data_IF_350095264485
#
_entry.id   IF_350095264485
#
_cell.length_a   1.000
_cell.length_b   1.000
_cell.length_c   1.000
_cell.angle_alpha   90.00
_cell.angle_beta   90.00
_cell.angle_gamma   90.00
#
_symmetry.space_group_name_H-M   'P 1'
#
loop_
_entity.id
_entity.type
_entity.pdbx_description
1 polymer ?
#
# COMPACT_ATOMS: atom_id res chain seq x y z
N UNK A 1 0.90 -12.20 -31.60
CA UNK A 1 0.00 -12.77 -30.60
C UNK A 1 0.82 -13.12 -29.30
N UNK A 2 1.08 -12.33 -28.45
CA UNK A 2 2.00 -12.25 -26.99
C UNK A 2 1.32 -13.81 -26.44
N UNK A 3 2.32 -15.00 -26.09
CA UNK A 3 2.26 -15.95 -25.46
C UNK A 3 1.55 -15.26 -24.08
N UNK A 4 0.60 -16.10 -23.81
CA UNK A 4 0.01 -16.10 -22.14
C UNK A 4 1.44 -16.40 -21.53
N UNK A 5 1.88 -15.93 -20.02
CA UNK A 5 2.83 -15.78 -19.21
C UNK A 5 2.96 -17.28 -19.60
N UNK A 6 3.78 -18.10 -19.04
CA UNK A 6 3.73 -19.35 -18.79
C UNK A 6 3.37 -20.03 -16.88
N UNK A 7 3.26 -18.37 -16.02
CA UNK A 7 2.47 -18.81 -14.95
C UNK A 7 1.26 -17.61 -14.95
N UNK A 8 0.67 -17.36 -15.90
CA UNK A 8 -0.88 -16.93 -15.73
C UNK A 8 -0.81 -15.58 -14.82
N UNK A 9 0.67 -15.09 -14.47
CA UNK A 9 0.14 -13.75 -13.48
C UNK A 9 0.07 -12.04 -14.48
N UNK A 10 1.59 -11.83 -14.75
CA UNK A 10 1.73 -11.07 -15.47
C UNK A 10 2.91 -10.84 -16.71
N UNK A 11 2.76 -10.35 -17.72
CA UNK A 11 3.80 -10.74 -18.56
C UNK A 11 5.50 -10.08 -18.23
N UNK A 12 5.27 -9.22 -17.33
CA UNK A 12 6.42 -8.30 -16.83
C UNK A 12 6.73 -9.29 -15.58
N UNK A 13 6.22 -10.20 -14.92
CA UNK A 13 6.17 -11.27 -13.84
C UNK A 13 7.46 -11.78 -13.96
N UNK A 14 8.87 -12.13 -14.10
CA UNK A 14 9.74 -13.41 -13.58
C UNK A 14 9.29 -14.11 -12.43
N UNK A 15 8.45 -15.26 -12.80
CA UNK A 15 8.60 -16.49 -12.04
C UNK A 15 9.33 -17.21 -11.03
N UNK A 16 10.69 -16.99 -11.76
CA UNK A 16 11.99 -17.09 -11.20
C UNK A 16 12.67 -16.36 -9.78
N UNK A 17 12.60 -15.24 -9.82
CA UNK A 17 12.51 -14.59 -8.62
C UNK A 17 11.76 -14.10 -7.67
N UNK A 18 10.30 -15.16 -7.67
CA UNK A 18 9.41 -15.04 -6.52
C UNK A 18 8.84 -16.31 -6.71
N UNK A 19 8.42 -16.74 -5.19
CA UNK A 19 7.55 -17.81 -4.30
C UNK A 19 6.68 -17.04 -4.38
N UNK A 20 5.51 -18.37 -4.50
CA UNK A 20 4.16 -18.25 -3.67
C UNK A 20 4.05 -18.27 -2.24
N UNK A 21 3.23 -17.14 -1.35
CA UNK A 21 3.60 -16.72 0.50
C UNK A 21 1.95 -18.27 -0.03
N UNK A 22 2.38 -19.14 1.12
CA UNK A 22 1.77 -20.29 1.25
C UNK A 22 0.67 -19.88 2.60
N UNK A 23 -0.76 -20.65 2.30
CA UNK A 23 -1.58 -20.72 3.55
C UNK A 23 -2.26 -19.49 3.05
N UNK A 24 -3.01 -18.93 2.02
CA UNK A 24 -3.30 -18.12 1.67
C UNK A 24 -4.22 -18.56 -0.16
N UNK A 25 -5.32 -19.05 -0.32
CA UNK A 25 -6.23 -19.02 -1.35
C UNK A 25 -7.05 -17.95 -1.76
N UNK A 26 -6.62 -17.21 -2.38
CA UNK A 26 -6.97 -15.51 -2.79
C UNK A 26 -7.58 -15.60 -4.58
N UNK A 27 -8.30 -15.46 -4.51
CA UNK A 27 -9.30 -15.02 -6.10
C UNK A 27 -8.95 -13.60 -6.83
N UNK A 28 -8.69 -12.75 -6.04
CA UNK A 28 -8.79 -11.46 -6.71
C UNK A 28 -7.20 -11.00 -7.20
N UNK A 29 -6.40 -11.38 -6.01
CA UNK A 29 -4.84 -11.11 -6.12
C UNK A 29 -4.21 -12.20 -5.95
N UNK A 30 -3.03 -11.32 -6.24
CA UNK A 30 -1.38 -12.63 -5.96
C UNK A 30 -0.86 -12.20 -5.20
N UNK A 31 0.01 -12.73 -3.94
CA UNK A 31 0.85 -12.95 -2.71
C UNK A 31 1.68 -13.50 -3.17
N UNK A 32 3.16 -12.95 -3.54
CA UNK A 32 4.46 -13.66 -3.42
C UNK A 32 5.28 -13.08 -2.65
N UNK A 33 6.76 -13.85 -2.58
CA UNK A 33 7.76 -13.31 -1.68
C UNK A 33 8.75 -13.63 -2.66
N UNK A 34 9.80 -12.40 -2.58
CA UNK A 34 10.72 -12.30 -3.32
C UNK A 34 11.79 -13.21 -2.44
N UNK A 35 12.60 -13.81 -3.84
CA UNK A 35 13.61 -15.40 -3.41
C UNK A 35 14.73 -14.31 -3.24
N UNK A 36 15.24 -13.44 -3.21
CA UNK A 36 16.90 -12.79 -2.77
C UNK A 36 16.91 -11.58 -2.04
N UNK A 37 15.58 -11.11 -1.44
CA UNK A 37 15.11 -9.74 -0.91
C UNK A 37 14.01 -10.08 0.24
N UNK A 38 14.25 -9.28 1.30
CA UNK A 38 13.26 -9.65 2.47
C UNK A 38 11.68 -8.49 1.35
N UNK A 39 11.17 -8.72 0.57
CA UNK A 39 10.26 -7.98 0.02
C UNK A 39 9.07 -9.39 -0.48
N UNK A 40 7.96 -8.38 -0.39
CA UNK A 40 7.30 -9.42 -0.49
C UNK A 40 6.34 -8.37 -1.68
N UNK A 41 5.20 -9.27 -3.27
CA UNK A 41 4.40 -8.87 -3.91
C UNK A 41 3.29 -9.07 -3.19
N UNK A 42 2.56 -7.81 -3.49
CA UNK A 42 0.70 -7.87 -3.70
C UNK A 42 0.57 -7.41 -4.66
N UNK A 43 -0.60 -7.89 -5.61
CA UNK A 43 -0.81 -7.48 -7.07
C UNK A 43 -2.38 -7.88 -6.92
N UNK A 44 -3.45 -6.77 -7.75
CA UNK A 44 -4.64 -7.34 -8.05
C UNK A 44 -4.46 -8.10 -9.16
N UNK A 45 -5.82 -8.79 -9.10
CA UNK A 45 -5.67 -10.00 -9.97
C UNK A 45 -6.86 -10.04 -11.14
N UNK A 46 -7.09 -9.06 -11.57
CA UNK A 46 -8.67 -9.25 -11.72
C UNK A 46 -8.37 -7.88 -13.45
N UNK A 47 -7.47 -8.59 -14.01
CA UNK A 47 -6.89 -7.35 -15.38
C UNK A 47 -7.84 -7.31 -16.58
N UNK A 48 -8.43 -8.64 -16.55
CA UNK A 48 -9.98 -8.19 -17.45
C UNK A 48 -10.99 -7.20 -17.63
N UNK A 49 -10.93 -6.31 -16.06
CA UNK A 49 -11.94 -5.10 -15.86
C UNK A 49 -10.82 -4.02 -15.14
N UNK A 50 -8.97 -4.01 -15.67
CA UNK A 50 -8.67 -3.16 -14.87
C UNK A 50 -8.14 -3.33 -13.91
N UNK A 51 -8.35 -4.84 -13.39
CA UNK A 51 -8.24 -4.22 -11.54
C UNK A 51 -9.31 -3.54 -10.99
N UNK A 52 -10.13 -3.70 -11.17
CA UNK A 52 -10.98 -3.18 -9.92
C UNK A 52 -11.50 -3.61 -9.17
N UNK A 53 -11.39 -3.21 -7.62
CA UNK A 53 -12.19 -4.00 -6.72
C UNK A 53 -13.35 -4.06 -6.43
N UNK A 54 -13.32 -5.25 -5.94
CA UNK A 54 -14.89 -5.47 -5.03
C UNK A 54 -14.72 -5.83 -3.15
N UNK A 55 -15.74 -5.96 -2.44
CA UNK A 55 -14.87 -5.96 -1.28
C UNK A 55 -14.19 -7.50 -1.18
N UNK A 56 -14.28 -8.74 -1.76
CA UNK A 56 -13.97 -9.43 -1.44
C UNK A 56 -12.07 -9.61 -1.74
N UNK A 57 -11.98 -8.59 -2.96
CA UNK A 57 -10.51 -8.22 -3.04
C UNK A 57 -9.63 -7.53 -1.58
N UNK A 58 -10.58 -6.75 -1.66
CA UNK A 58 -10.34 -5.56 -0.29
C UNK A 58 -10.22 -6.34 0.69
N UNK A 59 -10.96 -7.45 1.26
CA UNK A 59 -10.49 -8.42 1.97
C UNK A 59 -9.15 -8.93 1.80
N UNK A 60 -9.04 -9.70 0.95
CA UNK A 60 -7.65 -10.21 0.42
C UNK A 60 -6.29 -9.28 0.80
N UNK A 61 -6.97 -8.17 -0.15
CA UNK A 61 -5.48 -7.24 0.63
C UNK A 61 -5.10 -6.99 1.66
N UNK A 62 -6.22 -6.67 2.67
CA UNK A 62 -6.24 -6.43 3.92
C UNK A 62 -5.64 -7.45 4.72
N UNK A 63 -5.90 -8.74 4.51
CA UNK A 63 -5.19 -10.01 4.98
C UNK A 63 -3.52 -10.31 4.34
N UNK A 64 -3.38 -9.90 3.60
CA UNK A 64 -1.75 -10.12 2.38
C UNK A 64 -1.16 -8.81 3.12
N UNK A 65 -1.61 -7.69 3.24
CA UNK A 65 -0.86 -6.53 3.64
C UNK A 65 -0.67 -6.66 5.46
N UNK A 66 -1.61 -7.24 6.27
CA UNK A 66 -1.72 -7.55 7.44
C UNK A 66 -0.41 -8.53 7.89
N UNK A 67 -0.85 -9.39 7.22
CA UNK A 67 0.42 -10.94 6.96
C UNK A 67 1.71 -10.23 7.14
N UNK A 68 2.17 -9.30 5.77
CA UNK A 68 3.02 -8.69 5.40
C UNK A 68 3.63 -7.88 6.87
N UNK A 69 3.00 -6.95 7.50
CA UNK A 69 3.79 -6.38 8.67
C UNK A 69 3.53 -7.01 9.57
N UNK A 70 3.18 -8.01 9.84
CA UNK A 70 3.83 -8.81 11.00
C UNK A 70 4.81 -10.06 11.36
N UNK A 71 5.25 -10.30 9.22
CA UNK A 71 6.37 -11.26 9.19
C UNK A 71 7.44 -10.57 9.47
N UNK A 72 8.50 -10.97 10.56
CA UNK A 72 9.57 -10.65 10.66
C UNK A 72 10.73 -10.70 9.82
N UNK A 73 10.72 -11.33 8.54
CA UNK A 73 11.29 -11.53 7.38
C UNK A 73 11.08 -10.64 6.12
N UNK A 74 10.22 -9.77 6.25
CA UNK A 74 9.73 -8.93 5.20
C UNK A 74 10.34 -7.22 5.60
N UNK A 75 10.83 -6.68 5.22
CA UNK A 75 11.72 -5.07 4.93
C UNK A 75 10.13 -4.66 4.39
N UNK A 76 9.47 -4.92 2.57
CA UNK A 76 9.58 -3.75 2.05
C UNK A 76 8.05 -4.45 1.46
N UNK A 77 7.53 -3.81 0.93
CA UNK A 77 5.88 -4.56 0.18
C UNK A 77 5.93 -3.55 -1.11
N UNK A 78 5.80 -4.11 -2.44
CA UNK A 78 5.71 -3.88 -3.65
C UNK A 78 4.14 -4.09 -3.81
N UNK A 79 3.40 -3.12 -4.04
CA UNK A 79 1.91 -3.10 -4.17
C UNK A 79 1.71 -3.06 -5.89
N UNK A 80 0.98 -3.90 -6.47
CA UNK A 80 1.10 -3.67 -7.91
C UNK A 80 -0.26 -3.87 -8.80
N UNK A 81 -0.35 -4.40 -9.96
CA UNK A 81 -1.34 -5.11 -10.57
C UNK A 81 -0.86 -5.96 -11.53
N UNK A 82 -1.49 -7.07 -11.74
CA UNK A 82 -1.29 -8.12 -12.59
C UNK A 82 -2.08 -7.54 -14.10
N UNK A 83 -1.63 -8.22 -15.04
CA UNK A 83 -1.94 -8.01 -16.55
C UNK A 83 -0.99 -8.80 -17.51
N UNK A 84 -1.35 -7.72 -19.22
CA UNK A 84 -2.07 -7.04 -19.42
C UNK A 84 -3.61 -7.58 -19.43
N UNK A 85 -4.37 -6.67 -19.37
CA UNK A 85 -6.01 -6.93 -19.71
C UNK A 85 -5.78 -8.34 -21.10
N UNK A 86 -6.96 -9.64 -21.02
CA UNK A 86 -7.22 -10.45 -21.81
C UNK A 86 -7.99 -9.67 -23.13
N UNK A 87 -8.65 -8.44 -23.00
CA UNK A 87 -9.28 -8.13 -23.91
C UNK A 87 -9.21 -7.40 -24.75
N UNK A 88 -7.84 -6.49 -24.32
CA UNK A 88 -7.46 -5.80 -25.46
C UNK A 88 -5.80 -5.53 -25.17
N UNK A 89 -5.60 -6.04 -24.29
CA UNK A 89 -3.95 -5.99 -24.17
C UNK A 89 -3.73 -4.81 -23.17
N UNK A 90 -4.43 -3.82 -22.85
CA UNK A 90 -4.49 -2.76 -21.44
C UNK A 90 -4.20 -3.06 -20.46
N UNK A 91 -3.23 -1.93 -19.49
CA UNK A 91 -2.17 -2.07 -18.30
C UNK A 91 -3.14 -1.29 -17.71
N UNK A 92 -3.18 -2.09 -16.06
CA UNK A 92 -3.73 -1.17 -15.10
C UNK A 92 -3.04 -1.66 -13.69
N UNK A 93 -2.94 -0.82 -12.73
CA UNK A 93 -2.30 -0.99 -11.25
C UNK A 93 -3.75 -1.35 -10.41
N UNK A 94 -4.85 -0.12 -10.60
CA UNK A 94 -5.92 -0.40 -10.27
C UNK A 94 -7.22 0.70 -10.79
N UNK A 95 -8.30 0.40 -11.51
CA UNK A 95 -9.04 0.91 -12.01
C UNK A 95 -10.00 1.96 -11.11
N UNK A 96 -9.93 1.65 -9.41
CA UNK A 96 -10.62 1.55 -8.56
C UNK A 96 -11.87 0.71 -8.37
N UNK A 97 -13.04 1.17 -7.84
CA UNK A 97 -13.96 0.38 -7.23
C UNK A 97 -15.00 -0.25 -8.40
N UNK A 98 -15.15 -1.67 -8.35
CA UNK A 98 -16.32 -2.04 -9.03
C UNK A 98 -17.29 -1.65 -9.55
N UNK A 99 -17.45 -0.29 -10.53
CA UNK A 99 -18.89 -0.12 -10.52
C UNK A 99 -19.99 -0.88 -11.06
N UNK A 100 -20.03 -1.89 -11.84
CA UNK A 100 -20.81 -3.03 -11.98
C UNK A 100 -21.28 -3.36 -10.74
N UNK A 101 -20.88 -3.19 -9.56
CA UNK A 101 -21.42 -3.79 -8.33
C UNK A 101 -22.17 -2.84 -7.47
N UNK A 102 -21.98 -1.81 -7.75
CA UNK A 102 -22.22 -0.30 -7.07
C UNK A 102 -23.56 0.07 -6.80
N UNK A 103 -24.24 -0.57 -5.57
CA UNK A 103 -25.84 -0.12 -5.25
C UNK A 103 -26.05 0.91 -4.93
N UNK A 104 -27.22 1.54 -3.83
CA UNK A 104 -27.58 2.56 -3.73
C UNK A 104 -27.07 2.47 -1.89
N UNK A 105 -26.20 0.83 -1.53
CA UNK A 105 -26.15 0.80 -0.27
C UNK A 105 -24.38 0.53 -0.30
N UNK A 106 -24.00 1.06 -1.18
CA UNK A 106 -22.44 0.50 -1.80
C UNK A 106 -22.53 -0.44 -2.29
N UNK A 107 -20.93 -0.71 -2.19
CA UNK A 107 -20.52 -1.98 -3.18
C UNK A 107 -20.77 -3.27 -2.26
N UNK A 108 -21.62 -4.25 -2.31
CA UNK A 108 -22.06 -5.92 -2.08
C UNK A 108 -20.92 -6.78 -2.37
N UNK A 109 -20.75 -8.04 -1.22
CA UNK A 109 -20.53 -9.17 -1.72
C UNK A 109 -21.65 -9.85 -2.63
N UNK A 110 -20.64 -10.84 -3.24
CA UNK A 110 -22.06 -11.38 -4.07
C UNK A 110 -22.61 -12.71 -3.08
N UNK A 111 -23.88 -13.36 -3.74
CA UNK A 111 -24.68 -14.40 -2.98
C UNK A 111 -23.56 -14.96 -2.96
N UNK A 112 -22.81 -16.18 -3.16
CA UNK A 112 -21.60 -17.03 -3.35
C UNK A 112 -20.76 -16.87 -1.97
N UNK A 113 -20.32 -15.22 -1.48
CA UNK A 113 -19.85 -14.67 -0.79
C UNK A 113 -20.47 -14.50 0.95
N UNK A 114 -21.64 -14.22 0.59
CA UNK A 114 -22.40 -13.91 1.36
C UNK A 114 -23.02 -15.63 2.05
N UNK A 115 -23.24 -16.63 1.45
CA UNK A 115 -23.52 -18.01 1.58
C UNK A 115 -22.49 -18.25 2.23
N UNK A 116 -21.27 -18.04 2.33
CA UNK A 116 -20.01 -18.75 2.91
C UNK A 116 -20.01 -17.88 4.04
N UNK A 117 -20.65 -17.08 4.76
CA UNK A 117 -20.97 -16.49 6.17
C UNK A 117 -20.18 -15.02 6.65
N UNK A 118 -20.27 -14.39 5.41
CA UNK A 118 -20.18 -13.12 4.99
C UNK A 118 -21.55 -12.34 5.73
N UNK A 119 -20.97 -11.19 7.02
CA UNK A 119 -22.32 -10.70 7.58
C UNK A 119 -22.15 -9.33 6.52
N UNK A 120 -23.39 -9.31 5.84
CA UNK A 120 -23.66 -8.74 5.03
C UNK A 120 -24.10 -6.75 5.61
N UNK A 121 -23.85 -6.86 6.52
CA UNK A 121 -23.29 -5.12 7.19
C UNK A 121 -22.25 -5.11 6.89
N UNK A 122 -21.19 -5.96 6.67
CA UNK A 122 -19.83 -5.30 5.73
C UNK A 122 -19.98 -5.05 4.75
N UNK A 123 -21.39 -5.02 3.99
CA UNK A 123 -21.20 -4.75 1.93
C UNK A 123 -21.33 -3.39 2.32
N UNK A 124 -22.13 -2.56 3.22
CA UNK A 124 -22.11 -1.28 3.21
C UNK A 124 -20.97 -0.38 3.00
N UNK A 125 -20.05 -0.88 3.81
CA UNK A 125 -18.88 -0.22 4.57
C UNK A 125 -17.37 0.08 2.75
N UNK A 126 -17.12 1.12 3.05
CA UNK A 126 -15.73 1.33 2.37
C UNK A 126 -14.76 0.61 3.16
N UNK A 127 -14.41 -0.50 3.05
CA UNK A 127 -13.20 -0.89 3.40
C UNK A 127 -12.07 -0.91 3.34
N UNK A 128 -11.46 -0.58 1.61
CA UNK A 128 -10.18 0.06 1.23
C UNK A 128 -10.02 1.18 2.03
N UNK A 129 -10.84 1.89 2.92
CA UNK A 129 -10.35 3.29 3.82
C UNK A 129 -9.36 2.00 5.05
N UNK A 130 -9.43 1.03 5.20
CA UNK A 130 -8.97 0.02 6.30
C UNK A 130 -7.77 -0.29 5.61
N UNK A 131 -7.90 -0.59 4.40
CA UNK A 131 -6.33 -1.04 3.50
C UNK A 131 -5.63 0.49 3.79
N UNK A 132 -6.35 1.22 3.20
CA UNK A 132 -5.07 2.66 3.21
C UNK A 132 -4.77 3.04 5.02
N UNK A 133 -5.71 3.25 5.59
CA UNK A 133 -4.88 2.88 6.96
C UNK A 133 -3.81 1.89 7.02
N UNK A 134 -3.68 1.01 6.76
CA UNK A 134 -2.66 -0.17 6.51
C UNK A 134 -1.46 -0.20 6.44
N UNK A 135 -1.62 0.51 5.55
CA UNK A 135 -0.51 0.72 4.15
C UNK A 135 -0.24 1.80 4.96
N UNK A 136 -0.46 3.11 5.43
CA UNK A 136 0.21 4.15 6.48
C UNK A 136 0.53 3.80 7.84
N UNK A 137 0.08 3.10 8.28
CA UNK A 137 0.68 2.94 9.46
C UNK A 137 1.42 1.98 9.57
N UNK A 138 1.23 0.75 8.88
CA UNK A 138 2.53 -0.19 8.89
C UNK A 138 3.82 0.23 9.24
N UNK A 139 4.74 -0.78 9.69
CA UNK A 139 6.14 -0.20 10.09
C UNK A 139 6.91 -0.88 8.99
N UNK A 140 6.34 -1.04 8.09
CA UNK A 140 7.20 -0.75 6.15
C UNK A 140 7.26 -0.68 5.32
N UNK A 141 8.09 -0.45 4.30
CA UNK A 141 8.13 0.67 3.57
C UNK A 141 6.96 -0.36 2.52
N UNK A 142 6.56 0.78 1.46
CA UNK A 142 5.11 0.18 0.74
C UNK A 142 5.36 1.46 -1.04
N UNK A 143 6.26 0.49 -1.93
CA UNK A 143 6.09 0.69 -2.80
C UNK A 143 4.89 0.52 -3.84
N UNK A 144 3.95 1.40 -4.76
CA UNK A 144 3.28 1.37 -5.77
C UNK A 144 4.23 1.34 -6.70
N UNK A 145 3.70 0.17 -7.52
CA UNK A 145 4.28 -0.30 -8.85
C UNK A 145 3.46 -0.11 -9.51
N UNK A 146 3.06 1.03 -10.43
CA UNK A 146 2.07 1.22 -11.51
C UNK A 146 2.49 0.74 -13.23
N UNK A 147 1.44 -0.32 -13.21
CA UNK A 147 2.31 -0.90 -15.01
C UNK A 147 1.19 -0.04 -16.04
N UNK A 148 0.39 0.52 -15.48
CA UNK A 148 -0.78 1.23 -16.40
C UNK A 148 -1.81 1.86 -15.52
N UNK A 149 -3.02 1.53 -15.51
CA UNK A 149 -3.95 2.84 -15.17
C UNK A 149 -4.23 2.92 -13.36
N UNK A 150 -4.05 3.99 -12.81
CA UNK A 150 -4.34 4.15 -11.60
C UNK A 150 -5.47 5.17 -11.62
N UNK A 151 -6.79 4.68 -11.30
CA UNK A 151 -7.73 5.48 -11.45
C UNK A 151 -9.02 5.11 -9.99
N UNK A 152 -9.44 6.44 -9.52
CA UNK A 152 -10.18 6.34 -8.91
C UNK A 152 -9.84 6.20 -7.64
N UNK A 153 -10.31 4.89 -6.61
CA UNK A 153 -9.71 4.40 -5.52
C UNK A 153 -8.65 3.77 -5.94
N UNK A 154 -8.10 3.75 -6.90
CA UNK A 154 -6.91 3.21 -7.27
C UNK A 154 -5.72 4.18 -7.48
N UNK A 155 -5.91 5.43 -7.69
CA UNK A 155 -5.12 6.36 -7.75
C UNK A 155 -5.08 6.99 -6.49
N UNK A 156 -5.95 6.70 -5.16
CA UNK A 156 -5.88 7.28 -3.99
C UNK A 156 -4.66 6.19 -3.25
N UNK A 157 -5.37 5.18 -3.61
CA UNK A 157 -4.13 3.72 -2.81
C UNK A 157 -2.66 4.28 -3.39
N UNK A 158 -2.26 4.47 -4.52
CA UNK A 158 -0.61 4.99 -4.91
C UNK A 158 0.04 6.64 -3.90
N UNK A 159 -1.15 7.25 -4.10
CA UNK A 159 -0.63 8.25 -2.92
C UNK A 159 -0.81 8.17 -1.34
N UNK A 160 -1.70 7.19 -1.09
CA UNK A 160 -1.10 6.16 0.20
C UNK A 160 -0.46 5.63 0.16
N UNK A 161 0.66 5.45 -0.49
CA UNK A 161 2.09 4.30 -0.27
C UNK A 161 3.08 5.14 0.18
N UNK A 162 4.23 4.62 0.38
CA UNK A 162 5.50 5.71 0.44
C UNK A 162 6.22 6.32 -0.56
N UNK A 163 6.23 5.49 -1.45
CA UNK A 163 6.45 5.45 -2.55
C UNK A 163 5.97 5.04 -4.19
N UNK A 164 6.19 5.50 -5.11
CA UNK A 164 5.82 5.26 -6.27
C UNK A 164 6.07 4.97 -7.68
N UNK A 165 7.04 4.04 -8.44
CA UNK A 165 7.26 4.04 -9.68
C UNK A 165 6.23 3.40 -10.66
N UNK A 166 6.38 4.28 -11.78
CA UNK A 166 5.16 4.29 -13.05
C UNK A 166 6.13 3.28 -14.36
N UNK A 167 5.24 3.20 -15.18
CA UNK A 167 5.53 2.47 -16.44
C UNK A 167 5.41 3.56 -17.08
N UNK A 168 6.46 3.73 -18.32
CA UNK A 168 6.24 4.84 -18.99
C UNK A 168 5.50 5.45 -20.01
N UNK A 169 5.47 4.25 -20.53
CA UNK A 169 4.50 3.64 -21.87
C UNK A 169 3.00 3.67 -20.97
N UNK A 170 2.90 2.84 -20.64
CA UNK A 170 1.56 2.42 -19.68
C UNK A 170 0.78 3.03 -18.67
N UNK A 171 1.34 3.85 -17.63
CA UNK A 171 0.74 4.39 -16.37
C UNK A 171 0.27 5.49 -17.02
N UNK A 172 -1.10 5.73 -16.22
CA UNK A 172 -2.20 6.92 -16.50
C UNK A 172 -2.74 7.02 -15.18
N UNK A 173 -2.68 8.17 -14.75
CA UNK A 173 -3.37 8.76 -13.88
C UNK A 173 -4.50 9.43 -13.76
N UNK A 174 -6.03 9.22 -13.35
CA UNK A 174 -7.01 9.36 -13.17
C UNK A 174 -7.66 9.98 -11.63
N UNK A 175 -8.39 10.90 -11.20
CA UNK A 175 -9.21 10.66 -10.24
C UNK A 175 -11.06 10.63 -11.09
N UNK A 176 -11.61 9.99 -10.44
CA UNK A 176 -13.25 9.93 -11.38
C UNK A 176 -14.15 10.15 -10.79
N UNK A 177 -13.94 10.17 -9.50
CA UNK A 177 -14.78 10.69 -8.43
C UNK A 177 -16.19 11.29 -9.12
N UNK A 178 -15.57 12.58 -9.21
CA UNK A 178 -16.46 13.57 -9.90
C UNK A 178 -17.33 13.34 -11.37
N UNK A 179 -17.22 12.27 -11.85
CA UNK A 179 -17.31 11.67 -12.89
C UNK A 179 -18.29 10.80 -12.76
N UNK A 180 -18.23 9.87 -11.50
CA UNK A 180 -19.37 8.68 -11.34
C UNK A 180 -19.98 9.37 -9.69
N UNK A 181 -20.19 10.42 -9.66
CA UNK A 181 -21.09 11.00 -8.51
C UNK A 181 -20.28 10.10 -7.20
N UNK A 182 -19.03 10.14 -7.47
CA UNK A 182 -18.91 9.49 -5.56
C UNK A 182 -17.86 11.03 -4.99
N UNK A 183 -17.14 10.00 -3.89
CA UNK A 183 -16.10 10.80 -3.37
C UNK A 183 -15.40 10.19 -2.56
N UNK A 184 -13.37 10.96 -2.92
CA UNK A 184 -12.67 10.03 -2.19
C UNK A 184 -12.68 10.90 -0.73
N UNK A 185 -13.38 9.30 0.44
CA UNK A 185 -13.47 9.74 1.53
C UNK A 185 -12.06 9.17 2.12
N UNK A 186 -11.50 8.72 1.84
CA UNK A 186 -10.04 8.24 2.44
C UNK A 186 -8.80 9.16 2.52
N UNK A 187 -7.32 8.78 2.66
CA UNK A 187 -6.58 9.91 2.69
C UNK A 187 -6.38 10.43 1.23
N UNK A 188 -6.80 9.66 0.20
CA UNK A 188 -6.24 10.06 -1.07
C UNK A 188 -6.16 11.53 -1.43
N UNK A 189 -7.45 12.49 -1.40
CA UNK A 189 -7.37 13.83 -1.54
C UNK A 189 -6.60 14.60 -0.23
N UNK A 190 -6.42 14.14 0.83
CA UNK A 190 -5.76 15.00 1.94
C UNK A 190 -4.00 14.95 1.61
N UNK A 191 -3.75 13.47 1.38
CA UNK A 191 -2.09 13.73 1.09
C UNK A 191 -1.97 14.17 -0.18
N UNK A 192 -2.95 13.88 -1.15
CA UNK A 192 -2.17 14.10 -2.53
C UNK A 192 -1.97 15.94 -2.44
N UNK A 193 -3.16 16.61 -2.14
CA UNK A 193 -2.77 17.72 -1.35
C UNK A 193 -1.30 18.49 -1.14
N UNK A 194 -0.68 17.40 -0.26
CA UNK A 194 0.12 17.98 1.06
C UNK A 194 1.40 17.64 -0.77
N UNK A 195 1.44 16.32 -1.19
CA UNK A 195 2.48 15.65 -2.27
C UNK A 195 2.42 17.09 -3.42
N UNK A 196 1.42 17.48 -4.43
CA UNK A 196 1.42 18.06 -5.65
C UNK A 196 1.15 19.94 -4.90
N UNK A 197 0.36 20.30 -3.96
CA UNK A 197 -0.67 21.39 -3.65
C UNK A 197 -1.14 21.86 -3.97
N UNK A 198 -2.34 22.57 -3.31
CA UNK A 198 -3.73 22.94 -3.38
C UNK A 198 -4.11 23.05 -4.99
N UNK A 199 -3.57 23.48 -5.23
CA UNK A 199 -3.73 23.66 -7.33
C UNK A 199 -4.11 22.60 -7.78
N UNK A 200 -2.66 21.64 -7.83
CA UNK A 200 -2.65 20.48 -8.96
C UNK A 200 -3.85 19.85 -8.50
N UNK A 201 -3.68 19.24 -6.50
CA UNK A 201 -5.25 18.64 -6.53
C UNK A 201 -6.63 19.00 -6.68
N UNK A 202 -6.74 20.20 -6.94
CA UNK A 202 -7.68 20.98 -7.16
C UNK A 202 -8.14 20.54 -8.54
N UNK A 203 -7.26 20.89 -9.55
CA UNK A 203 -6.97 20.30 -10.92
C UNK A 203 -7.31 19.19 -11.02
N UNK A 204 -6.75 18.16 -10.47
CA UNK A 204 -6.79 16.34 -10.34
C UNK A 204 -8.16 16.18 -10.31
N UNK A 205 -8.80 16.44 -8.83
CA UNK A 205 -9.90 16.31 -8.58
C UNK A 205 -11.24 16.65 -9.20
N UNK A 206 -10.79 18.44 -9.61
CA UNK A 206 -12.14 19.20 -10.22
C UNK A 206 -12.40 18.78 -11.45
N UNK A 207 -11.33 18.42 -12.44
CA UNK A 207 -11.59 17.95 -13.54
C UNK A 207 -11.52 16.75 -14.18
N UNK A 208 -11.16 15.56 -13.39
CA UNK A 208 -10.99 14.56 -13.53
C UNK A 208 -10.05 14.23 -15.12
N UNK A 209 -9.09 15.23 -15.26
CA UNK A 209 -8.58 14.63 -16.26
C UNK A 209 -7.59 13.54 -15.88
N UNK A 210 -6.81 12.86 -17.23
CA UNK A 210 -5.58 12.03 -17.22
C UNK A 210 -4.50 12.32 -17.23
N UNK A 211 -3.41 12.16 -16.53
CA UNK A 211 -2.04 12.64 -16.37
C UNK A 211 -1.51 11.54 -16.96
N UNK A 212 -0.20 11.30 -17.33
CA UNK A 212 0.59 10.41 -17.89
C UNK A 212 1.14 10.12 -17.20
N UNK A 213 2.86 9.36 -17.27
CA UNK A 213 3.46 9.14 -16.15
C UNK A 213 4.58 10.53 -15.79
N UNK A 214 4.94 11.23 -17.26
CA UNK A 214 6.04 11.86 -17.19
C UNK A 214 5.30 13.12 -16.33
N UNK A 215 3.84 13.98 -16.20
CA UNK A 215 3.59 14.49 -15.77
C UNK A 215 2.99 14.77 -14.15
N UNK A 216 2.37 13.62 -13.88
CA UNK A 216 2.74 12.52 -12.50
C UNK A 216 3.88 12.63 -11.46
N UNK A 217 5.20 12.81 -12.21
CA UNK A 217 6.26 12.96 -11.93
C UNK A 217 6.76 14.36 -11.58
N UNK A 218 6.82 14.79 -12.62
CA UNK A 218 6.38 16.17 -12.85
C UNK A 218 5.68 17.16 -11.56
N UNK A 219 5.01 16.58 -11.10
CA UNK A 219 4.00 17.04 -10.25
C UNK A 219 4.16 16.63 -8.90
N UNK A 220 5.22 15.83 -8.40
CA UNK A 220 6.13 15.02 -7.61
C UNK A 220 4.96 13.77 -6.75
N UNK A 221 4.04 13.32 -7.85
CA UNK A 221 3.31 12.61 -6.98
C UNK A 221 4.17 10.86 -7.12
N UNK A 222 5.04 10.94 -8.58
CA UNK A 222 5.29 9.79 -8.86
C UNK A 222 7.04 9.79 -8.57
N UNK A 223 7.55 9.17 -7.76
CA UNK A 223 8.84 9.27 -7.80
C UNK A 223 9.94 8.65 -8.53
N UNK A 224 9.87 7.67 -9.90
CA UNK A 224 10.48 7.66 -10.80
C UNK A 224 9.34 7.00 -12.01
N UNK A 225 9.86 7.13 -13.18
CA UNK A 225 9.37 6.54 -14.17
C UNK A 225 10.22 5.67 -15.48
N UNK A 226 10.13 4.20 -15.28
CA UNK A 226 10.98 3.91 -15.94
C UNK A 226 10.04 2.57 -17.38
N UNK A 227 10.51 2.06 -18.22
CA UNK A 227 10.34 1.92 -19.46
C UNK A 227 9.75 0.50 -18.46
N UNK A 228 8.45 0.13 -19.54
CA UNK A 228 7.53 -0.74 -18.58
C UNK A 228 7.89 -2.24 -18.40
N UNK A 229 9.08 -2.99 -19.49
CA UNK A 229 9.88 -4.00 -19.52
C UNK A 229 10.55 -4.11 -17.92
N UNK A 230 10.73 -2.83 -17.71
CA UNK A 230 12.16 -2.61 -16.57
C UNK A 230 11.20 -2.36 -15.23
N UNK A 231 9.60 -2.37 -15.11
CA UNK A 231 8.75 -1.76 -14.07
C UNK A 231 9.23 -2.91 -12.89
N UNK A 232 9.07 -3.86 -12.91
CA UNK A 232 9.46 -4.85 -11.72
C UNK A 232 11.01 -4.71 -10.90
N UNK A 233 11.55 -4.77 -11.95
CA UNK A 233 13.24 -4.99 -11.69
C UNK A 233 13.53 -3.80 -10.84
N UNK A 234 13.35 -2.91 -11.32
CA UNK A 234 13.10 -1.37 -10.72
C UNK A 234 12.76 -1.16 -9.14
N UNK A 235 11.64 -1.87 -9.03
CA UNK A 235 10.93 -2.31 -7.99
C UNK A 235 11.50 -3.05 -6.57
N UNK A 236 12.47 -4.27 -7.51
CA UNK A 236 12.77 -5.38 -6.75
C UNK A 236 14.09 -4.50 -6.21
N UNK A 237 15.24 -3.72 -7.18
CA UNK A 237 15.92 -3.01 -6.93
C UNK A 237 15.90 -2.14 -5.47
N UNK A 238 14.92 -1.19 -5.55
CA UNK A 238 14.32 -0.26 -4.45
C UNK A 238 14.23 -0.95 -3.06
N UNK A 239 13.55 -2.06 -3.45
CA UNK A 239 13.20 -3.06 -2.20
C UNK A 239 14.56 -3.92 -1.64
N UNK A 240 15.86 -3.76 -2.58
CA UNK A 240 16.99 -4.20 -2.11
C UNK A 240 17.59 -2.88 -1.56
N UNK A 241 17.57 -2.07 -1.50
CA UNK A 241 18.06 -0.47 -0.84
C UNK A 241 17.44 -0.16 0.35
N UNK A 242 16.23 -0.83 0.31
CA UNK A 242 15.47 -0.39 1.47
C UNK A 242 15.50 -1.36 1.89
N UNK A 243 15.63 -2.47 2.32
CA UNK A 243 15.93 -3.58 2.93
C UNK A 243 17.63 -3.51 3.57
N UNK A 244 18.65 -3.27 2.69
CA UNK A 244 19.60 -2.60 3.26
C UNK A 244 19.85 -1.48 4.40
N UNK A 245 18.85 -1.04 4.65
CA UNK A 245 18.94 -0.53 5.75
C UNK A 245 18.14 -0.62 6.86
N UNK A 246 19.09 0.57 7.92
CA UNK A 246 18.31 -0.35 9.34
C UNK A 246 16.59 -0.26 9.43
N UNK A 247 16.15 -1.33 9.59
CA UNK A 247 14.73 -1.59 10.02
C UNK A 247 13.91 -0.51 10.95
N UNK A 248 15.00 -0.22 12.05
CA UNK A 248 14.55 0.65 13.17
C UNK A 248 13.89 1.93 12.47
N UNK A 249 15.23 2.14 12.07
CA UNK A 249 15.64 3.67 11.55
C UNK A 249 14.45 4.02 10.57
N UNK A 250 14.29 3.58 9.24
CA UNK A 250 13.29 3.28 8.42
C UNK A 250 11.74 3.48 9.12
N UNK A 251 11.51 2.42 9.95
CA UNK A 251 10.03 2.44 10.18
C UNK A 251 10.21 4.25 11.52
N UNK A 252 11.00 4.56 12.10
CA UNK A 252 10.89 5.92 12.96
C UNK A 252 10.67 6.81 11.88
N UNK A 253 11.07 6.89 10.81
CA UNK A 253 11.03 7.95 9.72
C UNK A 253 9.76 7.82 9.04
N UNK A 254 9.50 6.96 8.76
CA UNK A 254 8.28 6.75 8.33
C UNK A 254 7.00 7.28 9.31
N UNK A 255 6.88 7.22 10.64
CA UNK A 255 6.45 7.29 11.79
C UNK A 255 6.25 8.99 11.62
N UNK A 256 7.94 9.54 11.96
CA UNK A 256 7.67 10.33 12.36
C UNK A 256 7.23 11.72 10.78
N UNK A 257 7.44 11.20 9.64
CA UNK A 257 6.91 11.84 8.30
C UNK A 257 5.42 12.18 8.38
N UNK A 258 4.64 10.86 9.26
CA UNK A 258 3.25 10.66 8.95
C UNK A 258 2.45 11.32 10.32
N UNK A 259 2.95 11.66 11.29
CA UNK A 259 2.70 12.42 12.87
C UNK A 259 2.01 13.80 12.23
N UNK A 260 3.05 14.38 11.79
CA UNK A 260 2.51 15.46 11.46
C UNK A 260 1.17 15.96 10.84
N UNK A 261 0.98 14.67 10.10
CA UNK A 261 -0.21 14.69 9.53
C UNK A 261 -1.65 14.08 9.87
N UNK A 262 -1.38 13.25 11.19
CA UNK A 262 -1.95 12.38 11.32
C UNK A 262 -2.44 12.34 13.06
N UNK A 263 -1.98 13.42 13.35
CA UNK A 263 -2.45 14.08 14.17
C UNK A 263 -2.38 13.03 15.81
N UNK A 264 -3.32 13.34 16.84
CA UNK A 264 -3.15 12.20 17.73
C UNK A 264 -2.90 10.65 17.38
N UNK A 265 -3.29 10.22 16.12
CA UNK A 265 -3.44 9.27 15.87
C UNK A 265 -2.13 8.38 15.28
N UNK A 266 -1.92 9.45 14.75
CA UNK A 266 0.04 9.58 14.59
C UNK A 266 0.98 9.18 15.85
N UNK A 267 0.95 10.40 16.89
CA UNK A 267 1.48 10.44 17.72
C UNK A 267 0.99 8.89 18.77
N UNK A 268 0.07 8.36 18.64
CA UNK A 268 -0.18 6.92 18.95
C UNK A 268 0.65 6.29 19.12
N UNK A 269 0.52 6.05 17.45
CA UNK A 269 1.54 5.22 16.83
C UNK A 269 3.14 5.17 17.08
N UNK A 270 3.63 6.17 16.74
CA UNK A 270 4.94 6.56 16.99
C UNK A 270 5.41 6.69 18.53
N UNK A 271 4.13 6.59 19.79
CA UNK A 271 5.04 6.43 20.98
C UNK A 271 4.52 5.24 21.76
N UNK A 272 3.85 4.31 20.86
CA UNK A 272 4.19 2.85 20.83
C UNK A 272 5.41 2.02 20.59
N UNK A 273 6.03 2.61 19.23
CA UNK A 273 7.44 2.40 19.13
C UNK A 273 8.47 3.20 19.86
N UNK A 274 8.14 4.18 20.14
CA UNK A 274 9.07 5.00 21.20
C UNK A 274 9.08 4.33 22.38
N UNK A 275 8.12 3.90 23.14
CA UNK A 275 7.66 3.10 24.07
C UNK A 275 8.84 2.15 24.46
N UNK A 276 8.76 0.96 22.96
CA UNK A 276 9.16 -0.16 23.08
C UNK A 276 10.81 -0.01 22.61
N UNK A 277 12.02 0.93 22.29
CA UNK A 277 13.03 1.46 22.65
C UNK A 277 13.14 2.02 23.79
N UNK A 278 12.41 3.01 24.56
CA UNK A 278 12.44 3.13 25.67
C UNK A 278 12.44 1.92 26.53
N UNK A 279 11.88 0.59 27.10
CA UNK A 279 12.19 -0.62 27.34
C UNK A 279 13.44 -0.84 27.26
N UNK A 280 14.33 -0.89 26.03
CA UNK A 280 15.66 -1.77 25.33
C UNK A 280 16.80 -0.66 26.53
N UNK A 281 16.43 0.43 27.47
CA UNK A 281 17.46 1.25 27.83
C UNK A 281 17.77 0.45 29.43
N UNK A 282 18.88 0.81 30.10
CA UNK A 282 19.42 0.33 31.39
C UNK A 282 18.56 1.17 32.14
N UNK A 283 18.25 2.13 31.91
CA UNK A 283 17.37 3.06 32.71
C UNK A 283 16.23 2.84 33.28
N UNK A 284 15.59 1.87 31.48
CA UNK A 284 14.25 1.10 32.10
C UNK A 284 14.25 -0.03 32.55
N UNK A 285 15.58 -0.81 32.95
CA UNK A 285 15.65 -1.68 33.57
C UNK A 285 15.85 -1.71 35.24
N UNK A 286 16.52 -0.20 35.46
CA UNK A 286 16.67 0.29 36.62
C UNK A 286 15.45 0.20 37.34
N UNK A 287 14.49 1.52 36.30
CA UNK A 287 12.91 1.50 36.94
C UNK A 287 11.88 0.16 36.93
N UNK A 288 12.28 -1.04 36.61
CA UNK A 288 11.55 -2.25 36.68
C UNK A 288 11.63 -2.49 37.96
N UNK A 289 13.53 -2.82 37.85
CA UNK A 289 14.26 -3.61 38.94
C UNK A 289 13.80 -2.92 40.46
N UNK A 290 13.55 -1.74 40.65
CA UNK A 290 13.35 -0.85 41.95
C UNK A 290 12.29 -1.18 42.24
N UNK A 291 11.50 -1.08 41.44
CA UNK A 291 9.71 -1.42 41.85
C UNK A 291 9.42 -2.54 42.45
N UNK A 292 10.32 -3.95 41.36
CA UNK A 292 9.85 -5.20 41.76
C UNK A 292 10.37 -5.79 43.02
N UNK A 293 12.05 -5.13 43.47
CA UNK A 293 12.89 -4.85 44.84
C UNK A 293 12.32 -4.26 45.84
N UNK A 294 11.11 -3.07 45.48
CA UNK A 294 10.71 -2.38 46.54
C UNK A 294 11.88 -1.69 47.20
N UNK A 295 12.61 -0.74 46.43
CA UNK A 295 13.85 0.15 46.70
C UNK A 295 13.43 1.41 45.75
N UNK A 296 14.13 2.18 46.41
CA UNK A 296 14.21 3.83 45.60
C UNK A 296 15.32 3.08 44.73
N UNK A 297 14.79 3.80 43.18
CA UNK A 297 15.62 3.57 42.12
C UNK A 297 16.62 4.66 42.33
N UNK A 298 18.03 4.26 41.57
CA UNK A 298 19.27 4.71 41.22
C UNK A 298 19.47 5.35 40.10
N UNK A 299 19.24 6.77 40.16
CA UNK A 299 19.33 7.97 38.54
C UNK A 299 20.81 7.93 38.52
N UNK A 300 21.43 8.02 39.40
CA UNK A 300 22.95 8.90 39.66
C UNK A 300 23.95 8.24 38.29
N UNK A 301 23.50 6.86 37.94
CA UNK A 301 24.39 6.36 37.02
C UNK A 301 23.99 7.15 35.16
N UNK A 302 22.75 7.75 35.47
CA UNK A 302 22.07 7.91 33.66
C UNK A 302 22.23 9.22 33.83
N UNK A 303 22.90 10.36 32.87
CA UNK A 303 22.90 11.54 32.84
C UNK A 303 21.25 11.99 32.25
N UNK A 304 21.42 13.46 32.97
CA UNK A 304 20.05 14.00 32.54
C UNK A 304 19.99 14.55 30.77
N UNK A 305 20.92 14.95 30.55
CA UNK A 305 21.47 15.22 28.64
C UNK A 305 22.37 14.07 28.41
N UNK A 306 21.99 13.79 26.76
CA UNK A 306 23.30 13.12 26.30
C UNK A 306 24.56 13.74 25.21
#
# INVERSE_FOLDING_TARGET
MSEKPANGVSDIFDPTKWTEVPGFDFADITYHRANDVAAVRIAFHRPEIRNAFRPNTVDELYRALDHARMASDVGCVLLTGNGPSPKDGGWAFCSGGDQRIRGKDGYKYSDSETAEGIDAARSGRLHILEVQRLIRMMPKVVICVVPGWAAGGGHSLHVVCDLTIASEEHARFKQTDTDVASFDGGFGSALLARQVGQKIAREIFFLGRTYTAAEAHAQGVVNAVVPHAQLEDEALQWASEICGKSPMAQRMAKYALNMVDDGMVGQQVFAGEATRLAYMTDEAVEGRDSFLEKRDPDWSEFPYYY
#
